data_IF_698300635992
#
_entry.id   IF_698300635992
#
_cell.length_a   1.000
_cell.length_b   1.000
_cell.length_c   1.000
_cell.angle_alpha   90.00
_cell.angle_beta   90.00
_cell.angle_gamma   90.00
#
_symmetry.space_group_name_H-M   'P 1'
#
loop_
_entity.id
_entity.type
_entity.pdbx_description
1 polymer ?
#
# COMPACT_ATOMS: atom_id res chain seq x y z
N UNK A 1 -0.97 -31.88 -5.60
CA UNK A 1 -2.03 -30.09 -5.65
C UNK A 1 -2.30 -29.59 -4.60
N UNK A 2 -2.18 -28.60 -4.58
CA UNK A 2 -2.34 -27.82 -3.08
C UNK A 2 -3.27 -27.13 -3.21
N UNK A 3 -4.83 -27.58 -2.48
CA UNK A 3 -6.24 -27.13 -2.42
C UNK A 3 -6.85 -27.16 -3.59
N UNK A 4 -8.21 -26.48 -3.98
CA UNK A 4 -9.10 -26.59 -4.91
C UNK A 4 -9.73 -24.86 -5.54
N UNK A 5 -8.65 -23.93 -4.80
CA UNK A 5 -9.04 -22.57 -4.28
C UNK A 5 -8.13 -21.89 -5.26
N UNK A 6 -8.55 -20.76 -5.62
CA UNK A 6 -7.40 -19.42 -6.63
C UNK A 6 -7.63 -18.51 -5.87
N UNK A 7 -6.19 -17.46 -5.77
CA UNK A 7 -6.49 -16.58 -5.11
C UNK A 7 -5.61 -14.85 -6.17
N UNK A 8 -5.98 -14.24 -6.19
CA UNK A 8 -4.90 -13.10 -6.73
C UNK A 8 -3.96 -12.49 -6.11
N UNK A 9 -3.03 -12.50 -6.44
CA UNK A 9 -1.73 -11.97 -5.71
C UNK A 9 -1.14 -11.02 -7.08
N UNK A 10 -0.89 -9.92 -6.16
CA UNK A 10 -0.52 -8.35 -6.37
C UNK A 10 0.78 -7.93 -5.89
N UNK A 11 1.85 -7.24 -6.36
CA UNK A 11 2.74 -6.78 -5.68
C UNK A 11 2.95 -5.24 -6.35
N UNK A 12 2.76 -3.83 -4.97
CA UNK A 12 2.61 -2.65 -5.28
C UNK A 12 4.17 -1.78 -5.53
N UNK A 13 4.16 -0.78 -6.55
CA UNK A 13 5.41 -0.39 -6.74
C UNK A 13 5.69 0.74 -5.00
N UNK A 14 6.84 0.42 -5.22
CA UNK A 14 7.46 1.02 -4.27
C UNK A 14 8.67 2.25 -4.46
N UNK A 15 9.16 3.43 -3.84
CA UNK A 15 9.97 4.02 -4.06
C UNK A 15 11.19 3.33 -2.89
N UNK A 16 12.62 3.91 -3.04
CA UNK A 16 13.37 3.24 -1.79
C UNK A 16 13.19 4.21 -0.58
N UNK A 17 12.47 5.02 -0.12
CA UNK A 17 12.14 5.58 0.64
C UNK A 17 11.07 3.98 1.54
N UNK A 18 11.66 3.40 2.22
CA UNK A 18 11.70 2.61 3.22
C UNK A 18 10.17 3.06 4.23
N UNK A 19 9.35 1.69 4.18
CA UNK A 19 8.13 2.07 4.64
C UNK A 19 7.11 3.02 4.01
N UNK A 20 7.49 3.96 3.44
CA UNK A 20 6.60 5.17 2.18
C UNK A 20 5.61 4.41 1.83
N UNK A 21 5.47 3.39 1.53
CA UNK A 21 4.34 2.51 0.57
C UNK A 21 3.69 1.81 1.39
N UNK A 22 4.10 2.02 2.64
CA UNK A 22 2.77 1.23 3.95
C UNK A 22 1.35 1.60 3.89
N UNK A 23 1.04 3.11 4.25
CA UNK A 23 0.18 3.39 3.86
C UNK A 23 -0.54 3.94 2.76
N UNK A 24 0.25 3.28 1.69
CA UNK A 24 -0.33 3.22 0.30
C UNK A 24 -0.78 1.89 -0.44
N UNK A 25 -0.34 1.12 0.55
CA UNK A 25 -0.85 -0.41 0.33
C UNK A 25 -1.98 -0.42 0.94
N UNK A 26 -1.97 -0.14 1.92
CA UNK A 26 -3.85 0.16 3.17
C UNK A 26 -4.21 1.11 2.01
N UNK A 27 -4.33 1.62 1.90
CA UNK A 27 -5.86 2.73 0.75
C UNK A 27 -5.82 1.99 -0.41
N UNK A 28 -4.94 1.21 -1.00
CA UNK A 28 -5.13 0.00 -2.39
C UNK A 28 -6.02 -0.92 -1.76
N UNK A 29 -5.74 -1.50 -0.77
CA UNK A 29 -6.43 -2.67 -0.63
C UNK A 29 -7.69 -2.14 -0.07
N UNK A 30 -8.00 -0.89 0.69
CA UNK A 30 -9.44 -0.19 1.09
C UNK A 30 -10.27 0.19 0.10
N UNK A 31 -9.38 0.82 -1.17
CA UNK A 31 -10.36 0.78 -2.27
C UNK A 31 -10.95 -0.46 -3.02
N UNK A 32 -10.10 -1.61 -2.91
CA UNK A 32 -10.63 -2.75 -3.77
C UNK A 32 -11.64 -3.41 -2.65
N UNK A 33 -11.58 -3.37 -1.49
CA UNK A 33 -12.56 -4.02 -0.37
C UNK A 33 -13.92 -2.77 -0.75
N UNK A 34 -13.75 -1.37 -0.45
CA UNK A 34 -14.93 -0.84 -0.98
C UNK A 34 -15.63 -1.31 -2.38
N UNK A 35 -14.64 -1.39 -3.65
CA UNK A 35 -15.37 -1.77 -4.79
C UNK A 35 -16.18 -3.17 -4.66
N UNK A 36 -15.64 -4.44 -3.93
CA UNK A 36 -16.48 -5.29 -3.77
C UNK A 36 -17.58 -5.79 -2.81
N UNK A 37 -17.62 -4.74 -2.35
CA UNK A 37 -19.11 -4.13 -1.25
C UNK A 37 -19.25 -5.10 -0.06
N UNK A 38 -18.30 -6.14 0.31
CA UNK A 38 -18.97 -7.01 0.69
C UNK A 38 -18.61 -6.69 2.40
N UNK A 39 -19.11 -5.22 2.51
CA UNK A 39 -19.77 -5.22 4.35
C UNK A 39 -18.48 -5.52 5.41
N UNK A 40 -18.92 -5.87 6.46
CA UNK A 40 -18.44 -6.32 7.70
C UNK A 40 -18.77 -7.46 7.79
N UNK A 41 -19.07 -8.55 7.19
CA UNK A 41 -19.75 -9.83 7.00
C UNK A 41 -18.64 -11.20 7.56
N UNK A 42 -19.09 -11.99 7.55
CA UNK A 42 -17.68 -13.62 7.23
C UNK A 42 -16.74 -13.04 6.26
N UNK A 43 -17.21 -13.09 4.78
CA UNK A 43 -16.95 -12.32 3.72
C UNK A 43 -16.43 -11.25 3.75
N UNK A 44 -16.37 -10.00 4.82
CA UNK A 44 -16.12 -8.91 4.88
C UNK A 44 -14.18 -9.36 4.74
N UNK A 45 -13.52 -7.69 4.31
CA UNK A 45 -12.33 -7.78 4.03
C UNK A 45 -11.11 -8.86 3.55
N UNK A 46 -12.02 -9.50 2.26
CA UNK A 46 -11.23 -10.43 1.60
C UNK A 46 -10.46 -9.92 0.38
N UNK A 47 -9.52 -8.95 0.71
CA UNK A 47 -8.58 -8.53 -0.19
C UNK A 47 -7.67 -8.03 1.09
N UNK A 48 -6.48 -8.92 1.20
CA UNK A 48 -5.87 -9.07 2.47
C UNK A 48 -4.37 -8.64 2.30
N UNK A 49 -4.00 -7.21 3.17
CA UNK A 49 -2.77 -6.71 2.68
C UNK A 49 -1.83 -7.77 3.38
N UNK A 50 -0.86 -7.68 2.98
CA UNK A 50 0.67 -8.30 3.35
C UNK A 50 2.08 -7.58 2.75
N UNK A 51 2.41 -7.13 4.47
CA UNK A 51 3.27 -6.15 4.45
C UNK A 51 4.87 -6.75 4.66
N UNK A 52 5.67 -6.22 4.10
CA UNK A 52 6.94 -6.76 4.54
C UNK A 52 8.20 -5.93 4.54
N UNK A 53 8.34 -6.02 5.87
CA UNK A 53 9.74 -4.69 6.40
C UNK A 53 11.18 -5.14 6.58
N UNK A 54 12.34 -4.55 6.99
CA UNK A 54 13.36 -4.49 7.75
C UNK A 54 13.61 -4.21 8.70
N UNK A 55 14.40 -4.80 9.15
CA UNK A 55 14.20 -5.01 10.90
C UNK A 55 14.42 -2.91 11.32
N UNK A 56 15.52 -2.58 10.97
CA UNK A 56 16.05 -1.74 11.28
C UNK A 56 14.85 -0.49 10.71
N UNK A 57 14.33 -0.65 9.48
CA UNK A 57 13.33 0.46 8.90
C UNK A 57 12.01 0.29 9.82
N UNK A 58 11.75 -0.28 10.02
CA UNK A 58 10.39 -0.98 10.76
C UNK A 58 10.22 -0.41 12.18
N UNK A 59 11.70 -0.42 13.04
CA UNK A 59 11.87 0.49 14.04
C UNK A 59 11.70 1.65 13.57
N UNK A 60 12.47 2.29 12.83
CA UNK A 60 13.25 4.19 12.58
C UNK A 60 12.25 4.37 12.21
N UNK A 61 10.94 4.24 11.25
CA UNK A 61 10.77 4.89 10.47
C UNK A 61 9.08 5.49 10.82
N UNK A 62 9.02 6.57 10.68
CA UNK A 62 7.53 7.37 11.71
C UNK A 62 6.32 7.14 11.07
N UNK A 63 6.48 6.92 9.86
CA UNK A 63 5.04 6.50 8.99
C UNK A 63 5.02 4.74 9.51
N UNK A 64 5.10 4.20 9.81
CA UNK A 64 4.79 2.84 10.55
C UNK A 64 4.10 2.95 11.41
N UNK A 65 4.64 3.58 12.33
CA UNK A 65 3.11 3.88 13.65
C UNK A 65 2.19 4.54 13.07
N UNK A 66 2.28 5.90 12.20
CA UNK A 66 1.28 6.42 11.46
C UNK A 66 0.23 5.55 10.61
N UNK A 67 0.62 4.20 10.18
CA UNK A 67 -0.16 3.16 9.44
C UNK A 67 -0.43 1.98 10.36
N UNK A 68 0.31 1.95 11.48
CA UNK A 68 -0.35 0.60 12.32
C UNK A 68 -1.81 2.02 12.70
N UNK A 69 -1.71 3.06 13.45
CA UNK A 69 -2.64 3.52 13.92
C UNK A 69 -3.67 3.62 13.06
N UNK A 70 -3.82 3.26 11.72
CA UNK A 70 -5.48 3.58 11.24
C UNK A 70 -5.80 2.05 11.70
N UNK A 71 -4.98 1.16 11.47
CA UNK A 71 -5.47 -0.13 11.47
C UNK A 71 -7.14 -0.37 12.02
N UNK A 72 -7.57 0.44 13.10
CA UNK A 72 -8.80 0.05 13.81
C UNK A 72 -10.15 1.11 13.47
N UNK A 73 -9.61 2.28 12.55
CA UNK A 73 -10.02 3.28 12.41
C UNK A 73 -11.27 3.13 11.28
N UNK A 74 -12.59 3.87 11.36
CA UNK A 74 -13.40 3.38 10.22
C UNK A 74 -13.20 3.51 8.95
N UNK A 75 -12.71 4.92 8.72
CA UNK A 75 -12.17 5.57 7.65
C UNK A 75 -11.02 4.87 6.76
N UNK A 76 -10.16 3.85 7.57
CA UNK A 76 -9.31 3.39 6.84
C UNK A 76 -9.14 1.95 7.05
N UNK A 77 -9.57 1.13 8.12
CA UNK A 77 -9.29 -0.09 8.47
C UNK A 77 -9.48 -1.00 7.41
N UNK A 78 -8.92 -1.89 7.06
CA UNK A 78 -8.80 -2.99 6.31
C UNK A 78 -9.24 -4.54 7.17
N UNK A 79 -9.52 -4.57 7.83
CA UNK A 79 -9.75 -6.12 8.32
C UNK A 79 -8.33 -6.79 8.96
N UNK A 80 -7.22 -6.05 9.17
CA UNK A 80 -5.88 -6.44 9.94
C UNK A 80 -4.84 -6.69 8.57
N UNK A 81 -4.13 -6.34 8.57
CA UNK A 81 -2.84 -6.47 8.23
C UNK A 81 -1.71 -7.58 8.55
N UNK A 82 -0.83 -8.77 7.48
CA UNK A 82 -0.34 -9.30 8.13
C UNK A 82 1.16 -8.89 7.76
N UNK A 83 1.91 -8.63 8.58
CA UNK A 83 3.29 -7.76 8.41
C UNK A 83 4.51 -9.16 8.85
N UNK A 84 5.36 -9.44 8.16
CA UNK A 84 6.50 -9.83 7.83
C UNK A 84 8.08 -9.15 8.26
N UNK A 85 8.19 -9.40 9.23
CA UNK A 85 9.43 -8.72 9.26
C UNK A 85 10.49 -9.54 8.65
N UNK A 86 11.55 -9.43 7.46
CA UNK A 86 13.08 -9.93 7.59
C UNK A 86 14.08 -9.60 8.47
N UNK A 87 13.66 -9.70 9.95
CA UNK A 87 14.83 -9.46 10.78
C UNK A 87 16.33 -10.18 10.69
N UNK A 88 17.15 -9.72 9.62
CA UNK A 88 18.25 -10.47 9.22
C UNK A 88 19.25 -9.84 10.25
N UNK A 89 19.01 -8.84 11.67
CA UNK A 89 19.64 -8.62 12.51
C UNK A 89 20.73 -7.12 12.37
N UNK A 90 20.37 -6.33 10.98
CA UNK A 90 21.36 -5.64 10.41
C UNK A 90 20.35 -4.46 9.58
N UNK A 91 20.91 -3.33 10.05
CA UNK A 91 20.60 -2.48 8.89
C UNK A 91 21.99 -1.42 8.30
N UNK A 92 21.84 -1.87 6.86
CA UNK A 92 23.08 -1.93 6.40
C UNK A 92 24.62 -1.93 7.07
N UNK A 93 25.11 -1.45 7.91
CA UNK A 93 26.39 -1.58 8.34
C UNK A 93 25.66 -1.29 10.10
N UNK A 94 24.99 -0.95 10.11
CA UNK A 94 24.47 -0.53 12.18
C UNK A 94 23.67 -1.72 12.43
N UNK A 95 24.17 -1.63 13.37
CA UNK A 95 24.08 -2.46 14.14
C UNK A 95 22.64 -2.79 15.07
N UNK A 96 21.71 -3.62 15.64
CA UNK A 96 20.10 -3.44 15.93
C UNK A 96 20.27 -2.33 17.67
N UNK A 97 21.40 -2.45 18.40
CA UNK A 97 21.30 -1.49 19.21
C UNK A 97 22.03 -0.16 19.06
N UNK A 98 22.03 -0.03 17.64
CA UNK A 98 22.19 1.62 17.69
C UNK A 98 20.70 1.96 16.23
N UNK A 99 20.07 1.18 15.85
CA UNK A 99 18.52 1.12 15.85
C UNK A 99 17.48 1.38 15.94
N UNK A 100 17.54 0.80 17.39
CA UNK A 100 16.35 0.92 18.13
C UNK A 100 16.57 0.83 19.89
N UNK A 101 15.49 1.53 20.27
CA UNK A 101 15.73 2.00 21.95
C UNK A 101 14.35 0.67 22.97
N UNK A 102 13.66 -0.39 21.80
CA UNK A 102 13.42 -1.52 22.37
C UNK A 102 13.81 -2.92 22.48
N UNK A 103 13.15 -3.74 22.78
CA UNK A 103 13.53 -5.23 22.64
C UNK A 103 14.12 -5.58 21.22
N UNK A 104 12.70 -5.79 20.64
CA UNK A 104 11.94 -6.30 19.76
C UNK A 104 12.12 -4.97 18.53
N UNK A 105 12.18 -5.48 17.25
CA UNK A 105 12.01 -4.11 16.11
C UNK A 105 10.67 -4.09 15.98
N UNK A 106 10.10 -5.04 16.46
CA UNK A 106 8.59 -5.09 16.46
C UNK A 106 7.69 -4.51 17.55
N UNK A 107 8.29 -4.06 18.47
CA UNK A 107 7.72 -3.71 19.83
C UNK A 107 6.40 -2.47 19.34
N UNK A 108 6.80 -1.38 18.60
CA UNK A 108 5.57 -0.45 17.89
C UNK A 108 4.68 -0.84 17.30
N UNK A 109 4.29 -2.19 17.19
CA UNK A 109 2.78 -3.11 16.83
C UNK A 109 1.94 -3.45 17.83
N UNK A 110 3.04 -3.23 19.48
CA UNK A 110 2.34 -3.33 20.10
C UNK A 110 1.53 -2.07 21.07
N UNK A 111 1.08 -1.15 20.19
CA UNK A 111 0.45 0.16 20.88
C UNK A 111 -0.90 -0.14 20.01
N UNK A 112 -1.22 -1.59 19.06
CA UNK A 112 -2.29 -1.26 19.06
C UNK A 112 -2.77 -3.20 18.68
N UNK A 113 -2.03 -3.70 20.34
CA UNK A 113 -2.36 -4.91 20.87
C UNK A 113 -2.55 -5.77 19.30
N UNK A 114 -1.98 -5.56 18.50
CA UNK A 114 -1.34 -6.78 17.63
C UNK A 114 -0.72 -7.78 18.01
N UNK A 115 -1.11 -9.57 18.27
CA UNK A 115 0.22 -10.42 18.43
C UNK A 115 1.76 -10.30 17.63
N UNK A 116 2.42 -10.93 18.21
CA UNK A 116 3.77 -11.01 17.63
C UNK A 116 4.61 -12.14 17.68
N UNK A 117 4.51 -12.48 16.76
CA UNK A 117 5.59 -14.12 16.68
C UNK A 117 6.70 -13.59 16.00
N UNK A 118 7.79 -14.06 17.31
CA UNK A 118 8.89 -14.22 16.27
C UNK A 118 9.71 -15.86 16.31
N UNK A 119 10.07 -16.41 15.17
CA UNK A 119 10.28 -17.14 14.28
C UNK A 119 11.77 -17.58 13.90
N UNK A 120 12.33 -18.67 14.27
CA UNK A 120 13.51 -18.46 13.73
C UNK A 120 13.36 -19.27 12.35
N UNK A 121 14.47 -17.99 11.19
CA UNK A 121 13.95 -18.17 9.63
C UNK A 121 15.16 -19.76 9.33
N UNK A 122 15.55 -20.20 9.95
CA UNK A 122 16.69 -21.88 10.01
C UNK A 122 15.54 -22.69 10.29
N UNK A 123 14.24 -22.35 10.68
CA UNK A 123 13.33 -23.41 10.91
C UNK A 123 11.89 -22.97 9.53
N UNK A 124 12.15 -23.79 8.87
CA UNK A 124 11.22 -23.20 7.73
C UNK A 124 9.66 -24.43 7.81
N UNK A 125 9.85 -25.04 8.72
CA UNK A 125 8.46 -25.92 9.41
C UNK A 125 7.62 -25.02 10.21
N UNK A 126 8.53 -23.93 11.41
CA UNK A 126 7.76 -23.16 11.99
C UNK A 126 7.49 -22.06 11.56
N UNK A 127 8.13 -21.60 10.54
CA UNK A 127 8.01 -20.27 9.54
C UNK A 127 6.38 -20.57 9.05
N UNK A 128 6.01 -21.70 8.44
CA UNK A 128 4.87 -21.79 7.78
C UNK A 128 4.23 -22.08 8.37
N UNK A 129 4.25 -22.70 9.80
CA UNK A 129 2.95 -22.92 10.76
C UNK A 129 2.97 -21.76 11.59
N UNK A 130 3.66 -20.60 12.02
CA UNK A 130 3.48 -19.42 12.41
C UNK A 130 3.07 -18.96 11.43
N UNK A 131 3.14 -18.40 9.76
CA UNK A 131 2.37 -17.57 8.83
C UNK A 131 1.04 -18.33 8.56
N UNK A 132 0.69 -19.43 8.79
CA UNK A 132 -0.43 -20.01 9.08
C UNK A 132 -1.62 -19.59 9.92
N UNK A 133 -1.19 -19.25 11.25
CA UNK A 133 -1.62 -18.97 12.36
C UNK A 133 -1.91 -17.17 12.42
N UNK A 134 -1.04 -16.82 11.57
CA UNK A 134 -1.10 -15.38 11.42
C UNK A 134 -2.43 -14.92 10.65
N UNK A 135 -2.61 -15.64 9.35
CA UNK A 135 -3.80 -15.32 8.32
C UNK A 135 -4.96 -15.96 9.31
N UNK A 136 -5.13 -17.14 10.39
CA UNK A 136 -6.09 -18.00 10.90
C UNK A 136 -6.69 -16.71 12.27
N UNK A 137 -5.74 -15.78 12.78
CA UNK A 137 -5.59 -15.22 13.77
C UNK A 137 -6.30 -14.01 12.73
N UNK A 138 -5.72 -13.44 12.01
CA UNK A 138 -6.55 -12.20 11.31
C UNK A 138 -8.06 -12.16 10.61
N UNK A 139 -8.30 -13.73 10.04
CA UNK A 139 -9.29 -14.07 9.85
C UNK A 139 -10.34 -13.98 11.17
N UNK A 140 -10.09 -14.50 11.77
CA UNK A 140 -11.07 -15.10 13.35
C UNK A 140 -11.44 -12.85 13.88
N UNK A 141 -10.17 -12.49 13.64
CA UNK A 141 -10.25 -11.17 14.42
C UNK A 141 -10.02 -9.90 14.13
N UNK A 142 -10.13 -9.86 12.78
CA UNK A 142 -9.81 -8.84 11.99
C UNK A 142 -9.10 -7.70 12.40
N UNK A 143 -7.66 -8.03 13.14
CA UNK A 143 -6.37 -7.39 13.36
C UNK A 143 -5.32 -7.60 12.57
N UNK A 144 -4.26 -6.68 12.81
CA UNK A 144 -3.15 -7.00 12.54
C UNK A 144 -2.25 -8.11 13.34
N UNK A 145 -1.27 -8.85 12.54
CA UNK A 145 -0.77 -9.96 12.99
C UNK A 145 1.26 -9.65 12.53
N UNK A 146 1.58 -10.00 13.33
CA UNK A 146 3.29 -9.18 13.18
C UNK A 146 4.31 -10.99 13.03
N UNK A 147 4.56 -10.79 12.54
CA UNK A 147 6.18 -11.82 11.92
C UNK A 147 6.86 -11.65 11.70
N UNK A 148 7.88 -11.96 13.02
CA UNK A 148 9.29 -11.04 13.12
C UNK A 148 9.76 -12.70 13.04
N UNK A 149 10.33 -12.38 12.07
CA UNK A 149 11.34 -13.74 11.18
C UNK A 149 12.64 -13.60 11.29
N UNK A 150 13.26 -13.93 12.50
CA UNK A 150 14.91 -13.68 12.66
C UNK A 150 15.70 -14.77 11.86
N UNK A 151 16.19 -13.88 11.19
CA UNK A 151 17.02 -14.53 9.98
C UNK A 151 18.59 -13.64 10.18
N UNK A 152 19.54 -13.77 8.59
CA UNK A 152 20.66 -13.46 8.29
C UNK A 152 20.76 -13.05 7.27
N UNK A 153 22.16 -11.81 6.91
CA UNK A 153 22.06 -11.77 5.78
C UNK A 153 23.63 -12.27 4.88
N UNK A 154 23.57 -12.99 4.41
CA UNK A 154 24.56 -13.85 3.82
C UNK A 154 25.79 -12.91 3.22
N UNK A 155 25.26 -11.88 2.57
CA UNK A 155 26.63 -10.87 2.03
C UNK A 155 26.20 -9.55 2.26
N UNK A 156 26.67 -8.88 1.71
CA UNK A 156 27.26 -7.33 2.35
C UNK A 156 25.81 -6.37 2.11
N UNK A 157 25.70 -5.52 2.39
CA UNK A 157 24.34 -4.65 2.20
C UNK A 157 23.62 -4.88 0.52
N UNK A 158 24.49 -4.49 -0.54
CA UNK A 158 24.43 -4.81 -1.93
C UNK A 158 25.24 -6.08 -1.95
N UNK A 159 25.60 -6.85 -3.13
CA UNK A 159 26.62 -7.41 -3.86
C UNK A 159 27.96 -7.20 -3.41
N UNK A 160 28.30 -5.64 -3.94
CA UNK A 160 29.64 -5.32 -3.93
C UNK A 160 30.36 -5.16 -2.56
N UNK A 161 29.39 -4.92 -1.41
CA UNK A 161 29.37 -4.22 0.07
C UNK A 161 30.51 -5.84 0.62
N UNK A 162 31.85 -5.00 1.25
CA UNK A 162 32.50 -6.19 2.00
C UNK A 162 31.93 -5.62 3.54
N UNK A 163 30.63 -6.46 4.11
CA UNK A 163 30.59 -5.97 5.39
C UNK A 163 31.43 -6.56 6.53
N UNK A 164 32.64 -7.49 6.39
CA UNK A 164 33.40 -7.95 7.39
C UNK A 164 34.22 -6.68 8.42
N UNK A 165 34.12 -5.40 7.12
CA UNK A 165 34.94 -4.05 7.60
C UNK A 165 33.99 -3.46 9.01
N UNK A 166 32.84 -3.87 9.03
CA UNK A 166 31.92 -3.04 10.09
C UNK A 166 31.48 -4.12 11.34
N UNK A 167 31.17 -4.80 10.50
CA UNK A 167 30.43 -6.58 11.73
C UNK A 167 31.32 -7.61 11.65
N UNK A 168 32.34 -7.93 11.86
CA UNK A 168 33.19 -8.98 11.34
C UNK A 168 33.12 -10.38 12.34
N UNK A 169 32.79 -9.80 13.90
CA UNK A 169 32.18 -11.30 14.50
C UNK A 169 30.72 -11.94 13.71
N UNK A 170 29.94 -10.68 13.52
CA UNK A 170 28.60 -11.58 12.97
C UNK A 170 28.63 -12.24 11.72
N UNK A 171 29.62 -11.61 11.13
CA UNK A 171 30.11 -12.10 9.25
C UNK A 171 31.04 -13.71 9.79
N UNK A 172 31.97 -13.65 11.07
CA UNK A 172 32.46 -14.93 11.25
C UNK A 172 31.85 -16.10 11.33
N UNK A 173 30.44 -15.87 12.33
CA UNK A 173 29.56 -16.56 12.56
C UNK A 173 28.96 -17.09 11.30
N UNK A 174 28.36 -16.26 10.63
CA UNK A 174 27.64 -16.39 9.27
C UNK A 174 28.49 -16.98 8.09
N UNK A 175 29.73 -17.25 8.05
CA UNK A 175 30.56 -18.03 7.37
C UNK A 175 30.43 -19.81 7.98
N UNK A 176 30.32 -20.29 9.15
CA UNK A 176 30.21 -21.26 9.35
C UNK A 176 29.09 -21.29 9.85
N UNK A 177 27.92 -21.26 9.55
CA UNK A 177 26.56 -21.31 9.12
C UNK A 177 26.32 -21.99 7.84
N UNK A 178 26.04 -23.34 7.99
CA UNK A 178 25.15 -23.89 6.97
C UNK A 178 23.64 -23.35 5.93
N UNK A 179 23.73 -23.18 5.36
CA UNK A 179 22.55 -22.17 4.34
C UNK A 179 21.20 -23.08 5.20
N UNK A 180 20.40 -22.91 5.04
CA UNK A 180 18.37 -23.33 5.50
C UNK A 180 17.96 -23.96 4.37
N UNK A 181 18.05 -23.81 3.41
CA UNK A 181 18.11 -24.97 2.19
C UNK A 181 18.93 -26.08 2.26
N UNK A 182 20.12 -25.66 2.82
CA UNK A 182 21.14 -27.55 2.92
C UNK A 182 20.54 -27.73 4.17
N UNK A 183 20.71 -27.24 5.49
CA UNK A 183 20.19 -27.64 6.23
C UNK A 183 18.90 -28.65 6.91
N UNK A 184 17.73 -28.13 5.83
CA UNK A 184 16.30 -28.56 5.44
C UNK A 184 16.51 -29.90 4.77
N UNK A 185 17.04 -30.01 3.55
CA UNK A 185 17.39 -30.82 2.69
C UNK A 185 18.26 -31.93 3.67
N UNK A 186 18.97 -31.67 4.16
CA UNK A 186 20.03 -33.02 4.97
C UNK A 186 18.66 -33.38 5.73
N UNK A 187 17.84 -32.27 6.57
CA UNK A 187 17.09 -32.90 7.54
C UNK A 187 15.72 -34.06 6.81
N UNK A 188 15.47 -33.39 5.87
CA UNK A 188 14.64 -34.67 4.78
C UNK A 188 15.34 -35.70 4.58
N UNK A 189 16.46 -35.57 4.57
CA UNK A 189 16.67 -37.07 3.72
C UNK A 189 16.77 -38.08 4.93
N UNK A 190 17.11 -37.19 6.40
CA UNK A 190 17.58 -37.91 7.81
C UNK A 190 16.70 -38.70 7.87
N UNK A 191 15.00 -37.88 7.56
CA UNK A 191 13.77 -38.76 7.90
C UNK A 191 13.48 -39.52 7.33
N UNK A 192 14.09 -39.95 5.65
CA UNK A 192 13.66 -40.57 4.88
C UNK A 192 12.54 -40.19 4.22
N UNK A 193 12.65 -38.56 4.32
CA UNK A 193 10.97 -38.18 3.12
C UNK A 193 11.80 -37.94 2.22
N UNK A 194 12.75 -37.63 1.34
CA UNK A 194 13.61 -37.79 0.35
C UNK A 194 14.63 -38.53 0.16
N UNK A 195 15.17 -38.77 -1.26
CA UNK A 195 16.39 -39.23 -1.30
C UNK A 195 17.34 -38.00 -1.49
N UNK A 196 18.70 -38.53 -1.35
CA UNK A 196 19.77 -37.49 -2.35
C UNK A 196 19.85 -37.34 -3.65
N UNK A 197 19.20 -38.86 -4.63
CA UNK A 197 18.65 -38.33 -5.80
C UNK A 197 17.59 -37.35 -6.51
N UNK A 198 16.61 -37.62 -5.25
CA UNK A 198 15.64 -36.21 -5.46
C UNK A 198 15.64 -35.29 -5.78
N UNK A 199 16.72 -34.85 -4.40
CA UNK A 199 17.25 -33.62 -3.55
C UNK A 199 18.22 -32.61 -4.73
N UNK A 200 18.88 -33.57 -5.34
CA UNK A 200 20.01 -33.53 -6.62
C UNK A 200 19.03 -33.35 -7.94
N UNK A 201 18.33 -33.67 -8.47
CA UNK A 201 17.48 -33.50 -9.55
C UNK A 201 16.08 -32.44 -9.41
N UNK A 202 15.43 -32.39 -8.04
CA UNK A 202 14.86 -30.90 -8.07
C UNK A 202 15.79 -29.93 -8.27
N UNK A 203 16.77 -29.55 -7.69
CA UNK A 203 17.89 -28.75 -8.08
C UNK A 203 18.10 -28.41 -9.13
N UNK A 204 18.54 -29.83 -10.11
CA UNK A 204 19.08 -29.34 -11.53
C UNK A 204 18.50 -28.91 -12.17
N UNK A 205 16.79 -29.40 -12.17
CA UNK A 205 15.79 -28.88 -12.90
C UNK A 205 15.69 -27.42 -12.73
N UNK A 206 15.58 -26.76 -11.59
CA UNK A 206 15.35 -25.32 -11.23
C UNK A 206 16.31 -24.71 -12.00
N UNK A 207 17.61 -24.97 -11.35
CA UNK A 207 18.34 -24.47 -12.60
C UNK A 207 18.30 -24.61 -13.70
N UNK A 208 17.88 -25.71 -14.36
CA UNK A 208 17.71 -25.46 -15.94
C UNK A 208 16.79 -24.85 -16.45
N UNK A 209 15.95 -24.43 -15.68
CA UNK A 209 14.53 -23.53 -15.95
C UNK A 209 15.56 -22.28 -15.73
N UNK A 210 15.81 -21.92 -15.03
CA UNK A 210 16.60 -20.23 -15.05
C UNK A 210 17.75 -20.28 -16.09
N UNK A 211 18.59 -21.23 -16.39
CA UNK A 211 19.30 -20.78 -17.44
C UNK A 211 18.76 -21.19 -18.87
N UNK A 212 17.51 -21.72 -19.05
CA UNK A 212 16.72 -22.09 -20.20
C UNK A 212 16.15 -20.06 -20.42
N UNK A 213 15.28 -19.67 -19.37
CA UNK A 213 15.01 -18.71 -19.23
C UNK A 213 16.44 -17.29 -19.90
N UNK A 214 17.10 -17.61 -19.18
CA UNK A 214 18.63 -16.71 -19.23
C UNK A 214 18.79 -17.21 -21.02
N UNK A 215 19.01 -17.93 -21.19
CA UNK A 215 19.30 -17.57 -22.52
C UNK A 215 18.33 -17.11 -23.70
N UNK A 216 16.98 -17.27 -23.20
CA UNK A 216 15.93 -17.24 -24.39
C UNK A 216 15.83 -15.44 -24.08
N UNK A 217 16.19 -14.70 -22.76
CA UNK A 217 16.18 -13.37 -22.62
C UNK A 217 17.92 -12.77 -23.26
N UNK A 218 18.76 -13.32 -23.52
CA UNK A 218 19.99 -13.03 -23.63
C UNK A 218 19.53 -13.07 -25.61
N UNK A 219 19.33 -13.86 -26.31
CA UNK A 219 19.15 -13.97 -27.32
C UNK A 219 18.16 -13.00 -28.60
N UNK A 220 17.16 -12.65 -26.88
CA UNK A 220 16.35 -10.98 -27.31
C UNK A 220 17.32 -9.96 -28.44
N UNK A 221 16.64 -9.41 -29.26
CA UNK A 221 17.42 -8.50 -30.08
C UNK A 221 16.94 -6.94 -29.31
N UNK A 222 18.11 -6.79 -29.34
CA UNK A 222 19.06 -5.51 -28.51
C UNK A 222 18.76 -4.30 -29.04
N UNK A 223 17.73 -3.54 -28.38
CA UNK A 223 16.88 -2.11 -28.89
C UNK A 223 18.11 -0.80 -28.41
N UNK A 224 18.36 -0.25 -29.15
CA UNK A 224 19.44 1.15 -29.12
C UNK A 224 18.80 1.89 -27.66
N UNK A 225 19.62 2.03 -26.55
CA UNK A 225 19.55 2.69 -25.62
C UNK A 225 18.67 4.15 -25.60
N UNK A 226 17.47 4.85 -25.87
CA UNK A 226 17.14 6.26 -26.32
C UNK A 226 16.74 6.76 -24.71
N UNK A 227 17.09 8.07 -24.56
CA UNK A 227 16.65 8.99 -23.36
C UNK A 227 15.12 8.64 -23.48
N UNK A 228 15.11 8.64 -21.96
CA UNK A 228 13.50 8.75 -21.53
C UNK A 228 12.24 9.54 -21.93
N UNK A 229 11.32 9.30 -23.01
CA UNK A 229 10.39 10.12 -23.31
C UNK A 229 9.09 10.93 -21.86
N UNK A 230 8.79 11.79 -22.51
CA UNK A 230 7.83 12.78 -21.44
C UNK A 230 6.63 11.63 -21.24
N UNK A 231 6.06 11.49 -20.12
CA UNK A 231 4.68 10.88 -20.70
C UNK A 231 3.23 11.58 -20.44
N UNK A 232 3.57 13.18 -20.65
CA UNK A 232 2.73 13.84 -21.11
C UNK A 232 1.42 13.33 -21.58
N UNK A 233 2.20 12.91 -23.07
CA UNK A 233 1.17 12.76 -23.84
C UNK A 233 0.13 11.06 -23.67
N UNK A 234 0.79 10.69 -22.65
CA UNK A 234 -0.09 9.25 -22.33
C UNK A 234 -1.54 9.17 -22.07
N UNK A 235 -2.09 10.60 -21.56
CA UNK A 235 -3.58 11.51 -20.86
C UNK A 235 -3.77 11.96 -21.29
N UNK A 236 -4.64 12.72 -22.11
CA UNK A 236 -4.87 13.97 -22.77
C UNK A 236 -6.42 14.03 -22.31
N UNK A 237 -6.15 15.56 -22.13
CA UNK A 237 -7.36 16.05 -21.50
C UNK A 237 -8.63 16.46 -22.39
N UNK A 238 -9.72 15.86 -22.42
CA UNK A 238 -11.17 15.93 -23.61
C UNK A 238 -11.57 17.65 -23.64
N UNK A 239 -11.57 17.44 -24.88
CA UNK A 239 -11.86 19.21 -24.74
C UNK A 239 -13.63 19.44 -24.91
N UNK A 240 -13.99 20.43 -24.36
CA UNK A 240 -15.79 20.14 -24.26
C UNK A 240 -16.21 19.56 -23.51
N UNK A 241 -15.17 19.00 -22.24
CA UNK A 241 -16.55 18.38 -21.49
C UNK A 241 -17.15 19.03 -20.70
N UNK A 242 -18.42 19.17 -20.81
CA UNK A 242 -19.24 19.65 -20.04
C UNK A 242 -19.63 18.96 -18.43
N UNK A 243 -19.31 19.83 -17.57
CA UNK A 243 -19.63 19.22 -15.96
C UNK A 243 -20.10 20.04 -15.15
N UNK A 244 -21.17 21.20 -16.36
CA UNK A 244 -22.44 21.63 -15.73
C UNK A 244 -23.31 20.70 -15.62
N UNK A 245 -24.18 21.08 -14.12
CA UNK A 245 -25.59 20.49 -13.35
C UNK A 245 -26.80 21.21 -13.90
N UNK A 246 -27.99 20.39 -13.82
CA UNK A 246 -29.31 21.43 -13.73
C UNK A 246 -29.85 21.20 -12.31
N UNK A 247 -30.75 23.01 -12.78
CA UNK A 247 -30.96 23.15 -11.60
C UNK A 247 -31.80 22.54 -10.25
N UNK A 248 -32.53 21.34 -11.02
CA UNK A 248 -32.99 20.42 -10.28
C UNK A 248 -32.05 19.70 -9.24
N UNK A 249 -31.33 19.11 -9.70
CA UNK A 249 -30.23 18.56 -9.10
C UNK A 249 -29.55 19.32 -8.30
N UNK A 250 -29.30 20.41 -8.29
CA UNK A 250 -28.93 21.30 -7.15
C UNK A 250 -29.64 21.75 -6.16
N UNK A 251 -30.89 21.80 -6.74
CA UNK A 251 -32.12 21.91 -5.50
C UNK A 251 -32.20 20.31 -4.71
N UNK A 252 -32.08 19.29 -5.30
CA UNK A 252 -31.68 18.09 -4.74
C UNK A 252 -30.90 17.99 -3.71
N UNK A 253 -29.44 18.90 -4.07
CA UNK A 253 -28.76 18.22 -3.08
C UNK A 253 -29.01 19.32 -1.84
N UNK A 254 -29.71 20.82 -2.18
CA UNK A 254 -29.83 21.77 -1.06
C UNK A 254 -30.91 21.35 -0.03
N UNK A 255 -31.96 20.19 -0.57
CA UNK A 255 -32.84 19.64 -0.01
C UNK A 255 -32.46 18.64 0.87
N UNK A 256 -31.73 17.64 0.30
CA UNK A 256 -30.69 16.86 1.01
C UNK A 256 -30.08 17.25 2.14
N UNK A 257 -29.79 18.22 3.00
CA UNK A 257 -29.35 18.84 3.79
C UNK A 257 -30.26 19.41 5.11
N UNK A 258 -31.27 19.25 4.28
CA UNK A 258 -32.51 19.75 5.58
C UNK A 258 -33.76 17.77 5.28
N UNK A 259 -33.02 17.04 5.01
CA UNK A 259 -33.90 15.40 4.67
C UNK A 259 -32.84 14.94 5.74
N UNK A 260 -33.28 15.27 7.45
CA UNK A 260 -32.75 15.08 8.34
C UNK A 260 -33.88 14.31 8.94
N UNK A 261 -33.61 12.54 9.54
CA UNK A 261 -33.93 11.53 9.84
C UNK A 261 -35.24 12.03 10.76
N UNK A 262 -36.15 11.16 11.35
CA UNK A 262 -37.36 11.52 12.36
C UNK A 262 -36.45 11.74 13.60
N UNK A 263 -36.75 12.87 14.35
CA UNK A 263 -36.64 13.06 16.22
C UNK A 263 -34.81 13.46 15.74
N UNK A 264 -34.17 13.92 14.47
CA UNK A 264 -32.92 14.07 14.56
C UNK A 264 -32.48 15.74 15.37
N UNK A 265 -32.26 16.16 16.39
CA UNK A 265 -32.19 17.53 16.46
C UNK A 265 -30.90 18.29 16.24
N UNK A 266 -30.54 18.93 15.28
CA UNK A 266 -29.74 19.56 15.00
C UNK A 266 -29.37 20.48 15.96
N UNK A 267 -27.97 20.75 16.45
CA UNK A 267 -27.10 22.27 16.40
C UNK A 267 -27.66 23.03 16.55
N UNK A 268 -27.66 24.88 17.30
CA UNK A 268 -28.42 25.25 16.87
C UNK A 268 -27.56 26.65 16.33
N UNK A 269 -26.44 26.01 15.96
CA UNK A 269 -25.15 26.69 14.99
C UNK A 269 -25.10 26.16 14.02
N UNK A 270 -25.50 24.85 13.80
CA UNK A 270 -25.29 24.48 12.62
C UNK A 270 -26.72 24.26 11.75
N UNK A 271 -27.97 24.48 12.39
CA UNK A 271 -28.90 24.83 11.65
C UNK A 271 -28.82 25.90 10.71
N UNK A 272 -28.56 26.88 10.83
CA UNK A 272 -28.35 28.15 9.76
C UNK A 272 -27.61 27.67 8.76
N UNK A 273 -26.73 27.24 8.60
CA UNK A 273 -25.90 26.36 7.60
C UNK A 273 -26.64 25.86 6.65
N UNK A 274 -27.74 24.68 7.41
CA UNK A 274 -27.93 23.71 6.85
C UNK A 274 -29.24 24.15 6.18
N UNK A 275 -29.79 25.11 6.40
CA UNK A 275 -30.61 25.90 5.69
C UNK A 275 -30.54 27.07 4.83
N UNK A 276 -29.39 27.71 4.74
CA UNK A 276 -28.49 28.24 4.36
C UNK A 276 -28.52 28.04 2.85
N UNK A 277 -27.56 26.47 2.81
CA UNK A 277 -27.61 25.85 1.71
C UNK A 277 -28.68 25.30 0.70
N UNK A 278 -29.75 25.08 1.57
CA UNK A 278 -30.94 25.02 1.11
C UNK A 278 -31.79 26.02 0.03
N UNK A 279 -31.19 27.11 0.28
CA UNK A 279 -31.72 28.63 -0.25
C UNK A 279 -30.42 28.50 -1.36
N UNK A 280 -29.60 28.23 -1.63
CA UNK A 280 -28.88 28.79 -2.74
C UNK A 280 -29.12 28.87 -4.07
N UNK A 281 -29.42 27.72 -4.34
CA UNK A 281 -30.71 27.37 -5.73
C UNK A 281 -31.61 27.96 -6.09
N UNK A 282 -32.49 29.01 -5.53
CA UNK A 282 -32.94 29.80 -5.26
C UNK A 282 -32.08 31.27 -5.49
N UNK A 283 -31.39 31.87 -4.44
CA UNK A 283 -31.03 32.95 -4.46
C UNK A 283 -30.23 33.43 -5.47
N UNK A 284 -29.74 32.60 -6.35
CA UNK A 284 -29.04 33.14 -7.41
C UNK A 284 -29.75 33.64 -8.55
N UNK A 285 -30.93 34.32 -8.29
CA UNK A 285 -32.03 34.88 -9.15
C UNK A 285 -32.16 36.53 -8.92
N UNK A 286 -31.79 36.23 -7.04
CA UNK A 286 -31.98 38.27 -6.88
C UNK A 286 -30.93 38.96 -6.84
N UNK A 287 -29.21 38.92 -7.33
CA UNK A 287 -28.10 39.49 -6.87
C UNK A 287 -27.44 39.38 -8.49
N UNK A 288 -27.42 38.65 -9.35
CA UNK A 288 -26.58 38.16 -10.69
C UNK A 288 -25.37 38.24 -10.03
N UNK A 289 -25.13 37.68 -8.52
CA UNK A 289 -23.68 37.18 -8.05
C UNK A 289 -24.15 36.19 -7.40
N UNK A 290 -24.08 34.83 -7.45
CA UNK A 290 -24.10 33.52 -6.47
C UNK A 290 -23.33 33.76 -5.10
N UNK A 291 -23.80 33.97 -3.92
CA UNK A 291 -23.28 33.91 -2.96
C UNK A 291 -22.94 32.49 -2.50
N UNK A 292 -21.80 31.78 -3.34
CA UNK A 292 -20.86 30.40 -3.15
C UNK A 292 -20.20 30.52 -1.62
N UNK A 293 -19.99 30.45 -0.44
CA UNK A 293 -18.83 29.81 -0.01
C UNK A 293 -17.82 29.12 -0.27
N UNK A 294 -17.06 28.85 -0.64
CA UNK A 294 -15.79 27.78 -0.89
C UNK A 294 -15.76 26.78 -0.39
N UNK A 295 -16.46 26.70 1.08
CA UNK A 295 -16.88 25.34 1.63
C UNK A 295 -17.53 24.68 0.91
N UNK A 296 -18.92 25.27 0.04
CA UNK A 296 -20.16 24.37 -0.21
C UNK A 296 -19.48 24.46 -1.89
N UNK A 297 -18.48 25.28 -2.50
CA UNK A 297 -17.89 25.02 -3.65
C UNK A 297 -16.89 23.76 -4.00
N UNK A 298 -16.81 23.49 -2.73
CA UNK A 298 -16.46 21.58 -2.35
C UNK A 298 -17.07 20.97 -3.11
N UNK A 299 -18.73 21.03 -2.62
CA UNK A 299 -19.58 20.26 -3.05
C UNK A 299 -20.48 20.25 -4.20
N UNK A 300 -19.49 21.45 -4.79
CA UNK A 300 -20.71 21.84 -6.15
C UNK A 300 -19.45 22.53 -7.15
N UNK A 301 -19.37 21.61 -8.40
CA UNK A 301 -18.46 22.24 -9.79
C UNK A 301 -18.65 23.45 -9.87
N UNK A 302 -17.39 23.94 -10.05
CA UNK A 302 -17.48 25.72 -10.76
C UNK A 302 -17.91 25.53 -11.33
N UNK A 303 -19.14 25.84 -11.67
CA UNK A 303 -19.96 26.07 -12.92
C UNK A 303 -20.13 27.33 -13.29
N UNK A 304 -18.67 28.29 -14.18
CA UNK A 304 -18.90 29.65 -14.41
C UNK A 304 -20.39 30.02 -15.24
N UNK A 305 -21.03 30.66 -13.97
CA UNK A 305 -22.23 31.35 -14.64
C UNK A 305 -21.79 32.81 -14.51
N UNK A 306 -21.86 33.07 -15.27
CA UNK A 306 -21.52 34.51 -15.86
C UNK A 306 -22.04 34.04 -17.63
N UNK A 307 -23.17 33.89 -17.60
CA UNK A 307 -23.47 34.68 -18.89
C UNK A 307 -24.02 36.10 -18.66
N UNK A 308 -22.97 37.35 -18.86
CA UNK A 308 -24.15 38.33 -19.02
C UNK A 308 -24.40 38.60 -20.48
N UNK A 309 -25.47 38.94 -20.75
CA UNK A 309 -25.95 39.44 -22.01
C UNK A 309 -25.76 40.92 -22.34
N UNK A 310 -24.74 40.59 -23.34
CA UNK A 310 -24.18 41.77 -24.08
C UNK A 310 -22.90 42.74 -23.50
N UNK A 311 -22.00 41.62 -24.07
CA UNK A 311 -20.88 42.59 -24.52
C UNK A 311 -19.87 42.31 -25.88
N UNK A 312 -20.09 41.87 -27.07
CA UNK A 312 -19.16 41.69 -28.58
C UNK A 312 -17.32 42.05 -27.14
N UNK A 313 -17.33 41.27 -27.86
CA UNK A 313 -15.14 40.79 -28.07
C UNK A 313 -15.33 42.13 -28.77
N UNK A 314 -14.43 43.20 -28.66
CA UNK A 314 -13.83 43.95 -29.22
C UNK A 314 -12.32 42.62 -29.58
N UNK A 315 -12.28 43.30 -31.36
CA UNK A 315 -10.93 42.07 -31.82
C UNK A 315 -9.80 42.64 -31.35
N UNK A 316 -9.10 40.85 -31.50
CA UNK A 316 -7.99 40.94 -30.48
C UNK A 316 -6.77 41.53 -31.98
N UNK A 317 -5.72 42.58 -31.74
CA UNK A 317 -5.05 42.71 -33.04
C UNK A 317 -4.17 41.48 -33.06
N UNK A 318 -3.73 41.74 -34.06
CA UNK A 318 -2.74 40.26 -34.95
C UNK A 318 -1.13 40.41 -34.12
N UNK A 319 -0.67 39.11 -34.64
CA UNK A 319 0.94 39.62 -33.98
C UNK A 319 1.30 39.12 -35.54
N UNK A 320 1.79 39.60 -36.21
CA UNK A 320 2.77 39.12 -37.34
C UNK A 320 3.65 40.60 -37.46
N UNK A 321 5.00 40.24 -37.52
CA UNK A 321 6.48 40.52 -37.87
C UNK A 321 7.33 40.58 -36.98
N UNK A 322 8.18 39.65 -36.69
CA UNK A 322 9.73 39.64 -36.87
C UNK A 322 10.41 40.77 -36.55
N UNK A 323 11.19 40.84 -35.62
CA UNK A 323 12.56 40.68 -35.34
C UNK A 323 13.08 40.06 -34.05
#
# INVERSE_FOLDING_TARGET
MFGDNDIQVSLTANPSHLEAVDPVLEGQVRAKQDLLDKGDTEEGYSVVPLMLHGDAAFAGQGVVAETLNLALLPGYRVGGTIHIIVNNQIGFTTSPEHSKSSEYCTDVAKMVGAPIFHVNGDDPEACVWVARLAVDFRQKFKKDVVIDMLCYRRRGHNEGDDPSMTNPAMYDAIETKRGVRKSYTEALIGRGDISMKEAEDALRDYQGQLERVFNEVRELEKHPVQPSESVEADQQVPRGLFTGIDKALMARIGDAHLALPEGFTVHPRVKPVLEKRRRWPTRARSTGRSPSCWRSDRWWPRASWCDCPGKTPDAAPSPNATR
#
